data_IF_941853262242
#
_entry.id   IF_941853262242
#
_cell.length_a   1.000
_cell.length_b   1.000
_cell.length_c   1.000
_cell.angle_alpha   90.00
_cell.angle_beta   90.00
_cell.angle_gamma   90.00
#
_symmetry.space_group_name_H-M   'P 1'
#
loop_
_entity.id
_entity.type
_entity.pdbx_description
1 polymer ?
#
# COMPACT_ATOMS: atom_id res chain seq x y z
N UNK A 1 -14.04 -15.06 -19.26
CA UNK A 1 -15.69 -14.91 -18.46
C UNK A 1 -16.54 -16.00 -19.44
N UNK A 2 -17.88 -15.97 -18.80
CA UNK A 2 -18.54 -17.32 -19.71
C UNK A 2 -19.76 -16.33 -20.38
N UNK A 3 -19.62 -15.27 -20.37
CA UNK A 3 -20.37 -14.07 -21.25
C UNK A 3 -21.58 -13.47 -20.14
N UNK A 4 -23.10 -13.16 -20.69
CA UNK A 4 -24.11 -12.79 -19.60
C UNK A 4 -24.95 -14.04 -19.31
N UNK A 5 -25.33 -13.49 -18.00
CA UNK A 5 -26.82 -14.55 -17.27
C UNK A 5 -27.75 -14.15 -18.59
N UNK A 6 -28.68 -15.31 -18.79
CA UNK A 6 -29.78 -15.24 -19.48
C UNK A 6 -30.88 -14.52 -18.58
N UNK A 7 -31.00 -14.13 -17.43
CA UNK A 7 -31.81 -13.72 -16.39
C UNK A 7 -31.88 -12.53 -16.09
N UNK A 8 -30.39 -11.97 -15.51
CA UNK A 8 -30.37 -10.53 -15.21
C UNK A 8 -29.16 -10.54 -16.20
N UNK A 9 -28.41 -9.04 -16.19
CA UNK A 9 -27.31 -8.11 -17.49
C UNK A 9 -26.51 -8.22 -16.33
N UNK A 10 -26.12 -9.19 -15.86
CA UNK A 10 -24.62 -9.44 -15.14
C UNK A 10 -23.86 -10.32 -15.97
N UNK A 11 -22.26 -9.90 -15.48
CA UNK A 11 -21.32 -10.52 -16.26
C UNK A 11 -21.07 -11.39 -15.40
N UNK A 12 -20.97 -13.10 -15.84
CA UNK A 12 -20.53 -14.65 -15.36
C UNK A 12 -19.50 -14.92 -15.55
N UNK A 13 -18.69 -15.05 -14.64
CA UNK A 13 -17.50 -15.45 -14.78
C UNK A 13 -17.05 -16.91 -14.38
N UNK A 14 -16.58 -17.52 -14.17
CA UNK A 14 -15.50 -19.24 -13.73
C UNK A 14 -14.67 -18.71 -13.11
N UNK A 15 -14.53 -19.00 -11.69
CA UNK A 15 -13.34 -18.79 -11.09
C UNK A 15 -12.10 -20.24 -11.52
N UNK A 16 -11.41 -20.06 -11.78
CA UNK A 16 -10.47 -21.10 -12.37
C UNK A 16 -9.14 -21.23 -11.25
N UNK A 17 -8.82 -20.12 -10.30
CA UNK A 17 -7.02 -19.87 -10.07
C UNK A 17 -7.27 -18.71 -9.37
N UNK A 18 -6.72 -18.73 -8.07
CA UNK A 18 -6.44 -17.37 -7.42
C UNK A 18 -4.92 -17.58 -6.88
N UNK A 19 -4.19 -16.53 -7.19
CA UNK A 19 -2.77 -16.19 -6.90
C UNK A 19 -2.79 -15.07 -5.80
N UNK A 20 -1.79 -15.13 -4.87
CA UNK A 20 -2.02 -13.85 -3.61
C UNK A 20 -0.59 -13.45 -4.35
N UNK A 21 -0.48 -11.98 -4.23
CA UNK A 21 0.55 -11.21 -4.46
C UNK A 21 0.99 -10.21 -3.70
N UNK A 22 2.32 -10.13 -3.11
CA UNK A 22 2.53 -8.88 -2.15
C UNK A 22 2.57 -7.43 -3.12
N UNK A 23 1.68 -5.98 -2.43
CA UNK A 23 1.59 -4.96 -3.65
C UNK A 23 2.21 -4.03 -2.80
N UNK A 24 2.31 -2.79 -3.43
CA UNK A 24 2.51 -1.10 -2.84
C UNK A 24 3.87 -1.59 -2.40
N UNK A 25 3.98 -1.06 -1.43
CA UNK A 25 5.33 -0.88 -0.61
C UNK A 25 5.99 -1.85 -0.46
N UNK A 26 5.09 -3.04 -0.25
CA UNK A 26 5.78 -4.45 -0.13
C UNK A 26 6.07 -4.84 -1.64
N UNK A 27 5.89 -4.78 -2.78
CA UNK A 27 6.20 -4.91 -3.66
C UNK A 27 7.60 -4.71 -4.31
N UNK A 28 7.58 -2.87 -3.46
CA UNK A 28 8.88 -2.13 -3.87
C UNK A 28 9.67 -2.89 -2.91
N UNK A 29 9.77 -3.16 -1.99
CA UNK A 29 10.89 -3.30 -0.98
C UNK A 29 11.32 -5.11 -1.31
N UNK A 30 10.55 -5.44 -1.87
CA UNK A 30 11.28 -6.81 -2.80
C UNK A 30 12.14 -6.23 -3.36
N UNK A 31 11.59 -5.66 -4.62
CA UNK A 31 12.47 -4.97 -5.62
C UNK A 31 14.00 -4.72 -4.83
N UNK A 32 14.14 -3.77 -3.64
CA UNK A 32 15.28 -3.25 -3.48
C UNK A 32 16.03 -4.12 -2.69
N UNK A 33 15.29 -5.39 -1.84
CA UNK A 33 16.13 -6.35 -1.27
C UNK A 33 17.05 -6.90 -1.86
N UNK A 34 17.26 -7.26 -3.33
CA UNK A 34 18.03 -7.17 -4.49
C UNK A 34 19.54 -6.82 -4.17
N UNK A 35 19.37 -5.14 -3.65
CA UNK A 35 20.49 -4.04 -4.20
C UNK A 35 20.74 -3.66 -2.74
N UNK A 36 20.12 -4.13 -1.77
CA UNK A 36 19.91 -3.17 -0.51
C UNK A 36 20.49 -4.31 0.47
N UNK A 37 21.33 -3.94 1.13
CA UNK A 37 21.55 -4.96 2.37
C UNK A 37 20.49 -5.31 3.56
N UNK A 38 19.95 -4.28 4.02
CA UNK A 38 18.69 -4.57 4.67
C UNK A 38 17.42 -3.10 4.19
N UNK A 39 16.27 -3.69 4.08
CA UNK A 39 15.14 -2.62 3.48
C UNK A 39 14.49 -2.86 4.97
N UNK A 40 13.98 -1.59 5.67
CA UNK A 40 12.83 -1.45 6.32
C UNK A 40 11.45 -0.96 6.05
N UNK A 41 10.37 -1.92 5.83
CA UNK A 41 9.08 -1.11 5.79
C UNK A 41 8.41 -0.69 6.39
N UNK A 42 7.97 0.63 6.34
CA UNK A 42 6.84 1.33 7.58
C UNK A 42 5.68 1.60 6.84
N UNK A 43 4.50 1.06 7.40
CA UNK A 43 3.22 1.14 6.80
C UNK A 43 2.18 0.73 7.61
N UNK A 44 0.90 1.02 7.54
CA UNK A 44 -0.02 0.15 8.22
C UNK A 44 -0.79 -0.73 7.93
N UNK A 45 -1.22 -2.12 8.46
CA UNK A 45 -2.11 -3.01 7.80
C UNK A 45 -3.61 -2.49 8.75
N UNK A 46 -4.56 -2.91 8.23
CA UNK A 46 -5.88 -2.91 9.07
C UNK A 46 -5.84 -3.35 10.13
N UNK A 47 -6.70 -3.48 10.99
CA UNK A 47 -7.32 -3.62 12.41
C UNK A 47 -8.18 -5.14 12.05
N UNK A 48 -8.95 -4.76 11.03
CA UNK A 48 -9.62 -6.58 9.87
C UNK A 48 -8.76 -6.75 8.94
N UNK A 49 -8.96 -8.11 8.70
CA UNK A 49 -8.14 -9.12 7.67
C UNK A 49 -6.73 -8.72 7.54
N UNK A 50 -5.79 -8.76 8.25
CA UNK A 50 -4.83 -8.30 8.77
C UNK A 50 -3.60 -8.24 7.42
N UNK A 51 -3.58 -9.72 7.22
CA UNK A 51 -3.16 -10.56 6.08
C UNK A 51 -2.39 -10.98 6.27
N UNK A 52 -1.50 -10.28 8.05
CA UNK A 52 0.24 -10.30 8.48
C UNK A 52 0.99 -11.83 8.06
N UNK A 53 0.22 -13.04 8.71
CA UNK A 53 0.54 -13.97 8.41
C UNK A 53 1.41 -14.80 6.70
N UNK A 54 0.21 -14.27 6.02
CA UNK A 54 0.82 -14.25 4.43
C UNK A 54 1.81 -13.37 4.13
N UNK A 55 1.83 -12.21 4.35
CA UNK A 55 3.14 -11.02 4.13
C UNK A 55 4.84 -11.98 4.82
N UNK A 56 4.21 -12.35 5.94
CA UNK A 56 5.59 -12.76 6.43
C UNK A 56 6.23 -14.03 6.19
N UNK A 57 5.58 -14.81 5.81
CA UNK A 57 5.66 -15.87 4.73
C UNK A 57 5.99 -15.74 3.64
N UNK A 58 6.26 -14.40 2.86
CA UNK A 58 6.50 -14.15 1.46
C UNK A 58 6.98 -12.90 1.16
N UNK A 59 7.60 -12.28 2.68
CA UNK A 59 8.59 -11.28 2.12
C UNK A 59 10.04 -12.20 2.48
N UNK A 60 10.87 -11.47 1.84
CA UNK A 60 12.93 -11.47 1.66
C UNK A 60 13.20 -11.52 3.33
N UNK A 61 14.19 -12.31 3.65
CA UNK A 61 15.16 -12.37 4.97
C UNK A 61 15.25 -10.91 5.24
N UNK A 62 15.76 -10.24 4.39
CA UNK A 62 16.55 -9.27 4.17
C UNK A 62 15.68 -7.82 4.50
N UNK A 63 14.48 -7.66 4.79
CA UNK A 63 13.38 -6.85 4.84
C UNK A 63 12.88 -6.95 6.08
N UNK A 64 12.89 -5.91 6.90
CA UNK A 64 12.68 -5.56 8.53
C UNK A 64 10.72 -5.00 8.10
N UNK A 65 9.85 -5.74 8.68
CA UNK A 65 8.46 -5.33 8.60
C UNK A 65 8.02 -4.32 10.00
N UNK A 66 8.17 -3.01 9.49
CA UNK A 66 7.49 -2.29 10.68
C UNK A 66 6.42 -1.88 10.21
N UNK A 67 4.84 -2.33 11.20
CA UNK A 67 3.43 -2.43 10.29
C UNK A 67 2.91 -1.54 11.62
N UNK A 68 2.22 -0.58 12.11
CA UNK A 68 1.08 0.13 12.69
C UNK A 68 -0.32 -0.75 12.68
N UNK A 69 -0.78 -0.18 12.85
CA UNK A 69 -2.29 -0.60 12.96
C UNK A 69 -3.27 0.15 12.46
N UNK A 70 -4.27 0.44 11.37
CA UNK A 70 -5.53 1.25 11.15
C UNK A 70 -6.41 0.73 11.78
N UNK A 71 -7.04 1.55 12.35
CA UNK A 71 -7.54 1.52 13.08
C UNK A 71 -9.54 1.53 12.54
N UNK A 72 -10.34 0.37 12.37
CA UNK A 72 -11.17 0.43 11.75
C UNK A 72 -11.38 0.36 10.30
N UNK A 73 -10.05 -0.76 9.96
CA UNK A 73 -9.90 -0.52 8.36
C UNK A 73 -9.62 -2.05 7.96
N UNK A 74 -10.06 -2.70 7.17
CA UNK A 74 -8.90 -3.47 6.75
C UNK A 74 -7.94 -3.41 6.47
N UNK A 75 -6.68 -4.23 6.02
CA UNK A 75 -5.89 -4.20 5.30
C UNK A 75 -5.81 -4.08 3.60
N UNK A 76 -5.55 -3.20 2.73
CA UNK A 76 -5.69 -2.71 1.54
C UNK A 76 -5.44 -4.14 0.62
N UNK A 77 -6.75 -4.52 0.14
CA UNK A 77 -6.90 -5.38 -0.69
C UNK A 77 -7.40 -5.31 -1.96
N UNK A 78 -7.02 -5.30 -2.89
CA UNK A 78 -6.82 -5.21 -4.39
C UNK A 78 -6.92 -6.26 -5.33
N UNK A 79 -8.38 -7.28 -5.13
CA UNK A 79 -8.71 -8.47 -5.99
C UNK A 79 -8.95 -7.56 -7.62
N UNK A 80 -8.02 -8.64 -8.36
CA UNK A 80 -8.51 -8.36 -10.30
C UNK A 80 -8.96 -9.28 -10.67
N UNK A 81 -9.85 -9.62 -11.45
CA UNK A 81 -10.14 -11.06 -12.29
C UNK A 81 -9.96 -10.27 -13.30
N UNK A 82 -9.09 -11.46 -14.40
CA UNK A 82 -8.28 -10.87 -15.21
C UNK A 82 -8.78 -12.57 -16.39
N UNK A 83 -9.09 -12.43 -17.56
CA UNK A 83 -10.00 -13.58 -18.28
C UNK A 83 -8.50 -14.57 -18.77
N UNK A 84 -8.71 -15.71 -18.76
CA UNK A 84 -7.36 -16.66 -19.09
C UNK A 84 -7.14 -16.41 -19.99
N UNK A 85 -7.88 -16.22 -21.60
CA UNK A 85 -6.98 -15.88 -22.92
C UNK A 85 -6.13 -14.77 -22.63
N UNK A 86 -6.67 -14.22 -23.30
CA UNK A 86 -6.26 -12.72 -23.60
C UNK A 86 -5.19 -11.85 -22.58
N UNK A 87 -5.53 -12.37 -20.88
CA UNK A 87 -4.80 -11.84 -19.66
C UNK A 87 -5.51 -10.21 -19.50
N UNK A 88 -6.49 -9.90 -19.84
CA UNK A 88 -7.26 -8.76 -19.75
C UNK A 88 -7.64 -8.92 -18.45
N UNK A 89 -7.72 -7.38 -18.33
CA UNK A 89 -8.18 -7.57 -16.61
C UNK A 89 -9.78 -6.79 -16.89
N UNK A 90 -10.70 -7.62 -16.47
CA UNK A 90 -12.17 -7.75 -16.55
C UNK A 90 -12.76 -6.92 -15.47
N UNK A 91 -12.31 -6.73 -14.52
CA UNK A 91 -12.96 -6.49 -12.92
C UNK A 91 -12.20 -6.50 -11.72
N UNK A 92 -11.99 -5.23 -11.17
CA UNK A 92 -11.52 -4.77 -9.87
C UNK A 92 -12.02 -4.98 -9.13
N UNK A 93 -12.02 -5.53 -7.94
CA UNK A 93 -13.00 -5.52 -6.27
C UNK A 93 -11.84 -4.98 -5.19
N UNK A 94 -12.26 -3.70 -4.62
CA UNK A 94 -11.18 -3.56 -3.56
C UNK A 94 -11.85 -2.95 -2.54
N UNK A 95 -10.87 -3.78 -1.77
CA UNK A 95 -11.29 -3.72 0.52
C UNK A 95 -10.29 -2.41 0.87
N UNK A 96 -10.85 -1.54 0.68
CA UNK A 96 -9.96 0.00 0.87
C UNK A 96 -10.94 0.78 2.38
N UNK A 97 -10.07 1.17 3.23
CA UNK A 97 -10.43 2.07 4.31
C UNK A 97 -9.63 3.76 3.28
N UNK A 98 -10.14 4.68 2.61
CA UNK A 98 -9.33 5.86 2.34
C UNK A 98 -9.27 7.00 3.41
N UNK A 99 -9.70 6.71 4.27
CA UNK A 99 -10.19 8.21 5.49
C UNK A 99 -8.28 8.01 6.44
N UNK A 100 -8.11 9.12 6.21
CA UNK A 100 -7.28 9.41 7.23
C UNK A 100 -6.64 8.62 8.18
N UNK A 101 -5.21 8.48 8.62
CA UNK A 101 -5.33 7.91 9.98
C UNK A 101 -5.66 9.10 11.06
N UNK A 102 -5.93 8.25 12.16
CA UNK A 102 -6.30 9.20 13.45
C UNK A 102 -4.81 10.00 14.07
N UNK A 103 -5.05 11.09 14.67
CA UNK A 103 -3.57 12.07 15.45
C UNK A 103 -2.43 10.77 15.96
N UNK A 104 -3.56 10.32 17.10
CA UNK A 104 -2.81 8.84 17.67
C UNK A 104 -1.62 8.21 16.70
N UNK A 105 -2.66 7.69 15.59
CA UNK A 105 -1.26 6.48 14.73
C UNK A 105 -1.01 7.67 13.96
N UNK A 106 -0.76 9.22 13.49
CA UNK A 106 -0.11 9.63 12.69
C UNK A 106 0.92 10.04 14.35
N UNK A 107 0.95 10.17 15.02
CA UNK A 107 2.17 9.95 16.30
C UNK A 107 3.10 9.03 16.24
N UNK A 108 2.52 7.90 16.17
CA UNK A 108 3.31 6.61 15.90
C UNK A 108 3.87 6.59 14.88
N UNK A 109 3.08 6.93 13.75
CA UNK A 109 3.96 6.42 12.50
C UNK A 109 5.23 7.68 12.63
N UNK A 110 5.02 9.16 13.20
CA UNK A 110 6.16 10.08 13.16
C UNK A 110 7.18 9.83 13.92
N UNK A 111 6.92 9.14 15.05
CA UNK A 111 8.30 8.25 15.79
C UNK A 111 8.75 7.48 15.46
N UNK A 112 8.05 6.25 14.82
CA UNK A 112 8.65 5.27 13.93
C UNK A 112 9.75 5.34 12.92
N UNK A 113 9.01 6.58 11.77
CA UNK A 113 10.22 7.38 11.25
C UNK A 113 10.93 7.86 11.76
N UNK A 114 10.80 8.76 12.69
CA UNK A 114 12.21 9.41 12.89
C UNK A 114 13.18 8.62 13.25
N UNK A 115 12.84 7.10 13.97
CA UNK A 115 13.68 5.98 14.43
C UNK A 115 14.46 5.48 13.58
N UNK A 116 13.74 5.04 12.41
CA UNK A 116 14.25 4.06 11.47
C UNK A 116 14.98 5.25 10.00
N UNK A 117 14.29 6.23 10.08
CA UNK A 117 15.59 7.36 9.11
C UNK A 117 16.89 7.71 10.02
N UNK A 118 17.36 7.23 10.91
CA UNK A 118 18.25 7.30 11.93
C UNK A 118 19.10 6.33 11.24
N UNK A 119 18.91 5.02 11.10
CA UNK A 119 19.25 4.06 10.76
C UNK A 119 19.90 3.58 9.27
N UNK A 120 19.11 4.52 8.32
CA UNK A 120 19.02 3.83 6.92
C UNK A 120 19.73 5.42 6.22
N UNK A 121 20.20 4.99 4.83
CA UNK A 121 20.69 5.99 3.85
C UNK A 121 20.19 7.02 3.21
N UNK A 122 18.59 6.47 3.16
CA UNK A 122 17.72 6.93 2.08
C UNK A 122 16.30 6.50 2.42
N UNK A 123 15.47 7.40 2.20
CA UNK A 123 13.65 6.25 2.44
C UNK A 123 13.16 6.80 0.88
N UNK A 124 12.44 5.90 1.00
CA UNK A 124 11.52 5.73 -0.31
C UNK A 124 10.11 5.92 -0.03
N UNK A 125 9.46 6.87 -0.29
CA UNK A 125 8.03 7.00 -0.07
C UNK A 125 7.19 7.09 -1.45
N UNK A 126 6.25 5.91 -0.83
CA UNK A 126 5.16 5.22 -2.00
C UNK A 126 4.28 5.96 -1.48
N UNK A 127 3.18 7.26 -1.65
CA UNK A 127 1.82 7.46 -1.62
C UNK A 127 1.18 7.35 -2.58
N UNK A 128 0.12 6.27 -1.95
CA UNK A 128 -1.23 5.72 -3.22
C UNK A 128 -2.13 6.69 -2.60
N UNK A 129 -2.17 7.48 -2.17
CA UNK A 129 -3.62 8.25 -1.24
C UNK A 129 -4.02 7.41 -0.70
N UNK A 130 -4.03 6.63 0.07
CA UNK A 130 -5.24 5.79 1.00
C UNK A 130 -5.30 6.24 2.04
N UNK A 131 -5.00 7.52 2.90
CA UNK A 131 -4.63 8.10 4.39
C UNK A 131 -3.76 8.25 4.87
N UNK A 132 -2.81 6.95 4.42
CA UNK A 132 -1.64 7.08 5.43
C UNK A 132 -0.85 8.54 5.63
N UNK A 133 -0.07 8.81 4.72
CA UNK A 133 0.66 10.17 4.34
C UNK A 133 -0.60 11.42 4.58
N UNK A 134 -0.83 11.88 5.76
CA UNK A 134 -1.56 13.25 5.37
C UNK A 134 -1.06 14.47 6.19
N UNK A 135 -1.25 15.29 5.55
CA UNK A 135 -0.79 16.81 5.67
C UNK A 135 0.65 16.87 6.39
N UNK A 136 0.55 16.17 7.88
CA UNK A 136 0.89 16.48 9.13
C UNK A 136 2.24 15.86 8.61
N UNK A 137 1.50 14.18 8.16
CA UNK A 137 3.11 13.09 7.99
C UNK A 137 3.75 13.65 6.91
N UNK A 138 3.37 14.13 5.67
CA UNK A 138 4.34 15.14 4.56
C UNK A 138 4.73 16.29 4.90
N UNK A 139 4.96 17.05 6.29
CA UNK A 139 5.64 18.29 6.46
C UNK A 139 6.46 17.76 7.44
N UNK A 140 6.24 16.67 8.41
CA UNK A 140 7.33 16.43 9.26
C UNK A 140 8.31 15.32 8.48
N UNK A 141 8.05 14.49 7.48
CA UNK A 141 8.81 14.01 6.36
C UNK A 141 9.86 14.95 5.58
N UNK A 142 9.25 15.96 5.02
CA UNK A 142 9.62 16.66 4.27
C UNK A 142 10.93 17.79 4.92
N UNK A 143 10.94 17.58 6.19
CA UNK A 143 11.87 18.42 7.24
C UNK A 143 13.10 17.28 7.34
N UNK A 144 13.10 16.26 7.08
CA UNK A 144 14.15 15.51 7.40
C UNK A 144 15.37 15.64 6.33
N UNK A 145 16.53 15.54 7.10
CA UNK A 145 17.84 15.59 6.83
C UNK A 145 18.22 14.16 6.10
N UNK A 146 17.15 13.56 6.25
CA UNK A 146 17.71 11.94 5.11
C UNK A 146 17.27 12.20 3.86
N UNK A 147 17.94 11.39 2.73
CA UNK A 147 17.34 11.18 1.18
C UNK A 147 16.22 11.03 0.98
N UNK A 148 15.77 11.88 0.03
CA UNK A 148 14.12 11.07 0.38
C UNK A 148 13.47 11.28 -1.11
N UNK A 149 13.03 9.46 -1.71
CA UNK A 149 12.55 9.98 -2.84
C UNK A 149 11.53 9.55 -2.89
N UNK A 150 10.25 10.35 -3.64
CA UNK A 150 8.81 10.48 -3.26
C UNK A 150 8.34 9.89 -4.70
N UNK A 151 7.11 9.56 -4.98
CA UNK A 151 6.54 8.81 -5.67
C UNK A 151 4.83 8.96 -5.17
N UNK A 152 4.20 10.33 -5.10
CA UNK A 152 2.73 10.12 -5.14
C UNK A 152 1.98 9.68 -6.90
N UNK A 153 1.20 8.72 -5.96
CA UNK A 153 0.81 8.05 -7.33
C UNK A 153 -1.20 8.34 -7.53
N UNK A 154 -1.52 9.05 -8.31
CA UNK A 154 -3.08 9.59 -8.55
C UNK A 154 -3.28 8.31 -8.78
N UNK A 155 -4.71 8.23 -8.78
CA UNK A 155 -5.65 6.73 -8.96
C UNK A 155 -7.15 7.22 -9.20
N UNK A 156 -8.33 6.36 -9.66
CA UNK A 156 -9.54 7.07 -10.29
C UNK A 156 -10.29 7.27 -9.07
N UNK A 157 -9.70 6.85 -8.01
CA UNK A 157 -10.66 7.30 -6.68
C UNK A 157 -10.08 8.48 -5.88
N UNK A 158 -8.78 9.27 -6.55
CA UNK A 158 -8.10 9.98 -5.65
C UNK A 158 -7.72 11.22 -6.92
N UNK A 159 -8.38 11.40 -7.43
CA UNK A 159 -8.05 12.18 -9.08
C UNK A 159 -9.25 14.13 -8.02
N UNK A 160 -8.20 14.90 -7.82
CA UNK A 160 -8.46 16.05 -7.45
C UNK A 160 -8.63 16.07 -6.07
N UNK A 161 -8.00 15.09 -5.10
CA UNK A 161 -7.97 15.00 -3.99
C UNK A 161 -6.48 14.69 -3.09
N UNK A 162 -5.65 13.91 -3.76
CA UNK A 162 -4.38 13.58 -3.77
C UNK A 162 -3.40 14.50 -4.24
N UNK A 163 -2.72 14.92 -4.22
CA UNK A 163 -1.69 16.66 -4.25
C UNK A 163 -0.51 16.01 -3.69
N UNK A 164 0.68 16.33 -4.25
CA UNK A 164 2.12 16.17 -3.98
C UNK A 164 2.64 17.20 -3.27
N UNK A 165 1.74 18.76 -3.40
CA UNK A 165 1.64 19.52 -2.81
C UNK A 165 1.93 19.69 -1.38
N UNK A 166 1.45 18.73 -1.08
CA UNK A 166 1.18 18.08 0.34
C UNK A 166 2.65 18.15 0.99
N UNK A 167 3.75 17.58 0.21
CA UNK A 167 4.89 17.88 0.66
C UNK A 167 6.10 19.14 0.78
N UNK A 168 5.44 20.19 -0.11
CA UNK A 168 5.76 21.44 -0.24
C UNK A 168 5.86 22.05 1.02
N UNK A 169 6.77 23.08 1.34
CA UNK A 169 6.76 23.97 3.13
C UNK A 169 5.72 25.09 2.51
#
# INVERSE_FOLDING_TARGET
>A
ALGKSGKEPVLVLRDIKTENYLGGSLAIARHLSDFCKEVSVLSFLGEKDTHKSFIERNIEENICLNFLTKSNSPTILKRRFVDNVDKKKILGVYSINDDLITNEEEDLFIESFDRLSKEHDLVIISDYGHGLITPRVAKHISKSEIFISLNAQINAANIGTHSIRKYED
#
